data_IF_525900550619
#
_entry.id   IF_525900550619
#
_cell.length_a   1.000
_cell.length_b   1.000
_cell.length_c   1.000
_cell.angle_alpha   90.00
_cell.angle_beta   90.00
_cell.angle_gamma   90.00
#
_symmetry.space_group_name_H-M   'P 1'
#
loop_
_entity.id
_entity.type
_entity.pdbx_description
1 polymer ?
#
# COMPACT_ATOMS: atom_id res chain seq x y z
N UNK A 1 -9.58 -28.68 22.10
CA UNK A 1 -8.75 -28.22 21.47
C UNK A 1 -9.59 -26.67 20.78
N UNK A 2 -9.24 -25.60 20.66
CA UNK A 2 -9.86 -24.73 20.05
C UNK A 2 -8.89 -25.03 18.65
N UNK A 3 -9.79 -25.04 17.29
CA UNK A 3 -9.13 -25.03 16.19
C UNK A 3 -8.75 -23.50 15.36
N UNK A 4 -7.73 -23.00 15.79
CA UNK A 4 -7.08 -21.79 15.01
C UNK A 4 -7.49 -21.58 13.98
N UNK A 5 -8.17 -20.71 14.25
CA UNK A 5 -8.84 -20.08 12.36
C UNK A 5 -8.13 -19.33 11.80
N UNK A 6 -7.48 -19.95 10.49
CA UNK A 6 -6.91 -19.05 9.61
C UNK A 6 -7.22 -17.24 9.63
N UNK A 7 -7.23 -16.14 9.59
CA UNK A 7 -7.81 -15.14 9.32
C UNK A 7 -8.32 -14.48 7.73
N UNK A 8 -7.98 -15.34 7.06
CA UNK A 8 -8.63 -15.46 5.06
C UNK A 8 -8.47 -16.99 5.93
N UNK A 9 -9.02 -17.87 5.81
CA UNK A 9 -8.99 -19.35 5.46
C UNK A 9 -9.35 -19.61 3.86
N UNK A 10 -10.12 -18.62 3.02
CA UNK A 10 -9.53 -19.21 2.05
C UNK A 10 -8.50 -18.76 0.84
N UNK A 11 -7.99 -18.26 1.62
CA UNK A 11 -5.84 -17.59 0.96
C UNK A 11 -5.41 -18.61 1.56
N UNK A 12 -5.68 -19.97 2.48
CA UNK A 12 -4.90 -20.40 2.64
C UNK A 12 -4.56 -21.67 1.83
N UNK A 13 -3.18 -22.21 1.94
CA UNK A 13 -2.27 -23.37 1.02
C UNK A 13 -2.67 -24.55 2.44
N UNK A 14 -2.55 -25.90 1.97
CA UNK A 14 -2.54 -27.16 2.92
C UNK A 14 -1.27 -27.13 3.75
N UNK A 15 -0.20 -26.46 2.88
CA UNK A 15 0.79 -26.62 3.57
C UNK A 15 1.63 -25.45 4.89
N UNK A 16 0.32 -24.36 5.11
CA UNK A 16 0.03 -23.71 5.90
C UNK A 16 0.18 -22.04 5.79
N UNK A 17 0.71 -21.96 3.88
CA UNK A 17 1.65 -20.96 3.35
C UNK A 17 0.22 -19.97 3.13
N UNK A 18 0.02 -18.53 3.12
CA UNK A 18 -1.02 -17.77 2.62
C UNK A 18 -0.64 -17.02 1.21
N UNK A 19 -1.91 -17.10 0.59
CA UNK A 19 -1.28 -16.39 -1.18
C UNK A 19 -2.83 -15.78 -1.51
N UNK A 20 -2.62 -14.63 -1.37
CA UNK A 20 -3.40 -13.13 -1.46
C UNK A 20 -4.28 -13.63 -2.81
N UNK A 21 -5.46 -13.38 -2.81
CA UNK A 21 -6.63 -13.21 -3.94
C UNK A 21 -6.17 -12.13 -5.42
N UNK A 22 -6.25 -12.69 -5.92
CA UNK A 22 -6.22 -11.90 -6.96
C UNK A 22 -6.97 -10.31 -7.29
N UNK A 23 -7.00 -8.94 -8.35
CA UNK A 23 -7.68 -8.27 -7.98
C UNK A 23 -8.75 -8.73 -9.12
N UNK A 24 -9.89 -8.44 -8.92
CA UNK A 24 -10.72 -8.59 -9.86
C UNK A 24 -11.56 -7.40 -11.13
N UNK A 25 -10.96 -6.19 -10.80
CA UNK A 25 -11.59 -5.03 -11.59
C UNK A 25 -10.25 -4.44 -12.07
N UNK A 26 -9.54 -4.72 -13.36
CA UNK A 26 -8.39 -3.93 -13.93
C UNK A 26 -8.66 -3.27 -15.03
N UNK A 27 -9.40 -2.67 -15.19
CA UNK A 27 -9.96 -1.83 -16.41
C UNK A 27 -8.88 -0.58 -16.35
N UNK A 28 -9.00 0.06 -17.32
CA UNK A 28 -7.93 1.29 -17.47
C UNK A 28 -8.41 2.75 -18.21
N UNK A 29 -7.95 3.91 -17.06
CA UNK A 29 -8.24 5.20 -17.90
C UNK A 29 -6.69 5.35 -18.98
N UNK A 30 -7.47 5.77 -19.98
CA UNK A 30 -6.55 5.82 -21.30
C UNK A 30 -6.91 7.32 -21.84
N UNK A 31 -5.34 8.12 -22.03
CA UNK A 31 -5.46 9.42 -22.29
C UNK A 31 -5.88 9.31 -24.17
N UNK A 32 -5.95 8.47 -24.64
CA UNK A 32 -5.93 8.15 -26.49
C UNK A 32 -7.50 8.15 -26.30
N UNK A 33 -8.28 8.18 -25.24
CA UNK A 33 -9.79 7.44 -25.47
C UNK A 33 -9.73 6.04 -26.20
N UNK A 34 -8.85 5.23 -25.95
CA UNK A 34 -8.67 3.83 -26.54
C UNK A 34 -9.88 2.55 -25.66
N UNK A 35 -10.24 3.33 -24.39
CA UNK A 35 -11.46 2.81 -23.21
C UNK A 35 -12.17 3.61 -22.91
N UNK A 36 -13.31 2.53 -22.48
CA UNK A 36 -14.75 3.83 -22.19
C UNK A 36 -13.95 5.00 -20.86
N UNK A 37 -13.72 4.61 -20.58
CA UNK A 37 -12.65 5.80 -19.44
C UNK A 37 -11.40 6.48 -19.60
N UNK A 38 -12.17 7.70 -20.38
CA UNK A 38 -11.35 8.88 -20.98
C UNK A 38 -10.33 9.56 -19.09
N UNK A 39 -9.17 10.19 -19.93
CA UNK A 39 -8.77 11.08 -18.58
C UNK A 39 -10.00 12.40 -18.80
N UNK A 40 -10.75 12.64 -17.41
CA UNK A 40 -11.56 13.73 -17.22
C UNK A 40 -11.34 14.17 -15.79
N UNK A 41 -10.85 15.46 -15.98
CA UNK A 41 -10.78 15.92 -14.15
C UNK A 41 -12.19 16.04 -13.82
N UNK A 42 -12.10 15.64 -12.42
CA UNK A 42 -13.30 15.09 -11.53
C UNK A 42 -14.44 14.33 -11.82
N UNK A 43 -13.99 13.16 -12.60
CA UNK A 43 -14.72 12.11 -13.37
C UNK A 43 -14.40 10.80 -12.49
N UNK A 44 -13.06 11.01 -11.54
CA UNK A 44 -12.84 9.09 -11.03
C UNK A 44 -12.90 10.05 -9.21
N UNK A 45 -13.25 8.91 -8.94
CA UNK A 45 -12.74 8.96 -7.46
C UNK A 45 -11.95 7.78 -6.52
N UNK A 46 -11.23 7.85 -5.67
CA UNK A 46 -10.48 6.97 -5.13
C UNK A 46 -10.82 6.73 -3.78
N UNK A 47 -11.47 4.94 -3.57
CA UNK A 47 -12.06 5.18 -2.34
C UNK A 47 -10.74 4.15 -1.45
N UNK A 48 -10.44 4.74 -0.32
CA UNK A 48 -9.23 3.97 0.18
C UNK A 48 -9.27 3.78 1.91
N UNK A 49 -8.45 3.35 2.22
CA UNK A 49 -7.71 2.97 3.99
C UNK A 49 -6.24 3.46 3.69
N UNK A 50 -6.10 4.52 5.02
CA UNK A 50 -5.12 4.64 5.38
C UNK A 50 -3.96 3.90 6.11
N UNK A 51 -4.74 2.76 6.40
CA UNK A 51 -4.11 1.75 7.02
C UNK A 51 -3.45 0.67 6.15
N UNK A 52 -4.13 0.64 4.62
CA UNK A 52 -3.89 0.05 4.14
C UNK A 52 -2.46 0.60 3.10
N UNK A 53 -1.23 -0.91 2.76
CA UNK A 53 -0.40 -0.25 2.42
C UNK A 53 -0.41 -0.01 0.93
N UNK A 54 -1.49 -1.15 0.49
CA UNK A 54 -1.59 -0.85 -1.00
C UNK A 54 -2.17 0.45 -1.75
N UNK A 55 -3.30 0.62 -0.95
CA UNK A 55 -4.03 2.19 -1.36
C UNK A 55 -2.92 2.94 -0.90
N UNK A 56 -2.26 2.94 0.31
CA UNK A 56 -1.39 4.11 0.65
C UNK A 56 -0.13 4.62 -0.94
N UNK A 57 0.30 3.69 -1.36
CA UNK A 57 1.02 4.06 -3.25
C UNK A 57 -0.10 4.55 -3.87
N UNK A 58 -0.97 4.34 -4.17
CA UNK A 58 -1.90 5.27 -4.64
C UNK A 58 -2.45 6.93 -4.74
N UNK A 59 -2.17 6.97 -3.31
CA UNK A 59 -2.66 8.32 -2.55
C UNK A 59 -1.02 8.90 -2.10
N UNK A 60 0.04 8.49 -2.05
CA UNK A 60 1.42 8.90 -2.56
C UNK A 60 1.44 9.37 -3.82
N UNK A 61 1.31 8.84 -4.80
CA UNK A 61 1.40 8.90 -6.29
C UNK A 61 0.00 10.19 -6.96
N UNK A 62 -1.01 9.92 -6.31
CA UNK A 62 -1.88 11.36 -6.25
C UNK A 62 -1.55 12.20 -5.56
N UNK A 63 -0.81 12.41 -4.55
CA UNK A 63 -0.17 13.65 -3.73
C UNK A 63 1.02 13.83 -4.78
N UNK A 64 2.40 13.44 -5.14
CA UNK A 64 3.18 13.67 -5.46
C UNK A 64 3.26 14.36 -7.16
N UNK A 65 1.72 13.83 -7.85
CA UNK A 65 1.52 14.55 -9.37
C UNK A 65 0.42 15.36 -9.58
N UNK A 66 0.41 15.95 -7.69
CA UNK A 66 -0.58 16.84 -7.82
C UNK A 66 -2.08 16.82 -7.94
N UNK A 67 -2.53 15.64 -8.39
CA UNK A 67 -4.31 15.03 -8.69
C UNK A 67 -4.86 15.63 -8.24
N UNK A 68 -5.16 16.29 -6.52
CA UNK A 68 -6.18 16.40 -5.58
C UNK A 68 -7.03 16.89 -6.51
N UNK A 69 -7.41 18.20 -7.15
CA UNK A 69 -8.41 18.37 -7.40
C UNK A 69 -8.91 17.82 -8.86
N UNK A 70 -7.82 16.51 -9.35
CA UNK A 70 -8.50 15.71 -10.75
C UNK A 70 -8.81 14.43 -10.48
N UNK A 71 -8.73 13.80 -9.67
CA UNK A 71 -8.94 12.86 -8.80
C UNK A 71 -9.96 12.83 -7.77
N UNK A 72 -10.59 12.66 -6.83
CA UNK A 72 -11.44 12.75 -5.82
C UNK A 72 -10.76 11.83 -4.91
N UNK A 73 -11.17 12.15 -3.59
CA UNK A 73 -10.65 10.41 -2.33
C UNK A 73 -11.43 10.93 -1.26
N UNK A 74 -12.09 9.52 -1.13
CA UNK A 74 -12.93 9.36 0.26
C UNK A 74 -12.41 8.06 1.14
N UNK A 75 -11.75 8.46 2.56
CA UNK A 75 -11.47 7.67 3.18
C UNK A 75 -12.39 6.39 4.03
N UNK A 76 -12.10 5.56 4.07
CA UNK A 76 -13.29 4.60 5.00
C UNK A 76 -12.48 4.60 6.79
N UNK A 77 -13.22 3.79 7.43
CA UNK A 77 -12.48 3.51 8.69
C UNK A 77 -12.01 2.66 9.21
N UNK A 78 -10.61 2.73 9.62
CA UNK A 78 -9.50 1.58 9.64
C UNK A 78 -10.06 0.66 10.55
N UNK A 79 -10.91 0.39 10.41
CA UNK A 79 -11.60 -0.81 11.46
C UNK A 79 -12.55 -1.74 10.52
N UNK A 80 -12.05 -2.43 9.58
CA UNK A 80 -12.71 -3.42 8.94
C UNK A 80 -13.62 -4.85 9.76
N UNK A 81 -14.76 -4.50 9.43
CA UNK A 81 -15.73 -5.66 9.91
C UNK A 81 -15.56 -7.08 8.94
N UNK A 82 -15.57 -8.38 9.93
CA UNK A 82 -15.93 -9.48 8.54
C UNK A 82 -16.85 -10.01 7.74
N UNK A 83 -18.11 -9.13 8.33
CA UNK A 83 -19.56 -9.27 7.56
C UNK A 83 -19.43 -8.42 6.49
N UNK A 84 -19.31 -7.68 6.42
CA UNK A 84 -19.24 -6.05 5.28
C UNK A 84 -17.94 -5.45 5.08
N UNK A 85 -16.83 -5.71 5.57
CA UNK A 85 -15.64 -5.33 4.97
C UNK A 85 -15.64 -3.89 5.56
N UNK A 86 -15.21 -2.82 4.41
CA UNK A 86 -15.14 -1.36 4.68
C UNK A 86 -16.03 -0.79 5.14
N UNK A 87 -16.51 0.16 6.34
CA UNK A 87 -17.51 1.06 6.81
C UNK A 87 -16.80 1.93 6.07
N UNK A 88 -17.72 3.61 5.66
CA UNK A 88 -18.11 4.63 5.64
C UNK A 88 -18.59 5.38 6.71
N UNK A 89 -18.37 6.37 7.43
CA UNK A 89 -18.78 6.82 8.28
C UNK A 89 -18.19 8.34 8.88
N UNK A 90 -18.26 8.61 10.13
CA UNK A 90 -17.97 9.77 10.79
C UNK A 90 -16.78 9.49 11.66
N UNK A 91 -15.50 9.69 11.41
CA UNK A 91 -14.50 9.66 12.73
C UNK A 91 -13.18 10.57 12.27
N UNK A 92 -12.09 10.15 12.89
CA UNK A 92 -10.92 10.67 12.92
C UNK A 92 -10.27 10.22 11.78
N UNK A 93 -10.29 11.35 10.74
CA UNK A 93 -9.19 10.85 9.36
C UNK A 93 -10.47 9.75 8.42
N UNK A 94 -11.50 9.77 8.47
CA UNK A 94 -12.53 8.91 7.37
C UNK A 94 -13.68 9.58 7.43
N UNK A 95 -14.42 9.38 6.56
CA UNK A 95 -15.67 10.33 6.13
C UNK A 95 -16.93 9.15 5.67
N UNK A 96 -18.27 9.76 5.82
CA UNK A 96 -18.92 9.09 5.09
C UNK A 96 -18.43 9.08 3.50
N UNK A 97 -19.40 8.23 2.55
CA UNK A 97 -19.14 8.80 1.26
C UNK A 97 -19.73 9.60 0.28
N UNK A 98 -19.25 10.65 -0.05
CA UNK A 98 -20.17 11.89 -0.64
C UNK A 98 -20.13 11.62 -2.13
N UNK A 99 -20.07 10.72 -2.52
CA UNK A 99 -20.13 10.23 -4.61
C UNK A 99 -21.50 9.37 -4.50
N UNK A 100 -21.76 8.48 -3.68
CA UNK A 100 -22.80 7.59 -3.97
C UNK A 100 -23.63 7.38 -2.63
N UNK A 101 -23.65 8.09 -1.36
CA UNK A 101 -23.72 7.81 -0.12
C UNK A 101 -23.65 5.70 0.03
N UNK A 102 -22.71 5.33 -0.31
CA UNK A 102 -22.61 4.06 -0.08
C UNK A 102 -21.98 4.18 1.97
N UNK A 103 -22.67 2.84 2.85
CA UNK A 103 -22.55 2.67 3.93
C UNK A 103 -21.19 2.10 3.72
N UNK A 104 -21.23 0.86 3.01
CA UNK A 104 -20.16 -0.27 2.85
C UNK A 104 -19.50 -0.16 1.62
N UNK A 105 -18.14 0.15 1.64
CA UNK A 105 -17.40 -0.19 0.18
C UNK A 105 -17.84 -2.04 -0.85
N UNK A 106 -18.60 -2.56 0.09
CA UNK A 106 -19.30 -3.69 -1.00
C UNK A 106 -19.92 -3.33 -1.77
N UNK A 107 -21.27 -2.24 -1.50
CA UNK A 107 -21.80 -1.68 -2.32
C UNK A 107 -21.28 -1.44 -3.83
N UNK A 108 -20.29 -0.54 -3.64
CA UNK A 108 -19.28 -0.62 -5.20
C UNK A 108 -19.23 -1.72 -6.05
N UNK A 109 -18.82 -2.99 -4.92
CA UNK A 109 -18.05 -3.79 -5.73
C UNK A 109 -19.80 -4.37 -6.30
N UNK A 110 -20.81 -4.76 -5.50
CA UNK A 110 -21.98 -5.13 -5.79
C UNK A 110 -22.71 -4.46 -6.84
N UNK A 111 -22.48 -3.13 -7.24
CA UNK A 111 -22.73 -2.70 -8.19
C UNK A 111 -22.27 -2.83 -9.60
N UNK A 112 -21.35 -3.43 -9.35
CA UNK A 112 -19.92 -3.80 -10.61
C UNK A 112 -20.52 -5.73 -10.79
N UNK A 113 -20.27 -6.44 -9.77
CA UNK A 113 -20.89 -7.59 -10.05
C UNK A 113 -22.18 -7.69 -8.91
N UNK A 114 -23.09 -8.19 -8.60
CA UNK A 114 -24.12 -8.30 -7.36
C UNK A 114 -23.47 -9.23 -7.15
N UNK A 115 -23.09 -10.85 -7.66
CA UNK A 115 -22.45 -11.78 -7.41
C UNK A 115 -20.86 -12.19 -6.82
N UNK A 116 -20.27 -10.94 -6.58
CA UNK A 116 -18.81 -10.82 -6.12
C UNK A 116 -19.12 -11.37 -5.05
N UNK A 117 -17.45 -12.61 -4.92
CA UNK A 117 -17.59 -13.25 -3.90
C UNK A 117 -16.43 -13.25 -2.85
N UNK A 118 -15.34 -12.67 -4.06
CA UNK A 118 -13.75 -12.14 -3.40
C UNK A 118 -14.17 -11.48 -2.47
N UNK A 119 -12.53 -11.12 -1.52
CA UNK A 119 -12.91 -10.02 -0.52
C UNK A 119 -12.69 -8.73 -1.14
N UNK A 120 -13.49 -7.73 -0.32
CA UNK A 120 -13.48 -6.60 -0.59
C UNK A 120 -12.31 -5.80 -0.32
N UNK A 121 -11.83 -5.21 -1.39
CA UNK A 121 -10.21 -4.68 -0.95
C UNK A 121 -10.66 -3.44 -1.37
N UNK A 122 -9.23 -2.31 -0.76
CA UNK A 122 -8.63 -0.78 -1.62
C UNK A 122 -7.69 -1.11 -2.03
N UNK A 123 -7.15 -0.33 -2.58
CA UNK A 123 -7.42 1.15 -3.45
C UNK A 123 -8.88 0.39 -4.55
N UNK A 124 -9.79 1.21 -4.34
CA UNK A 124 -10.86 1.38 -5.62
C UNK A 124 -10.62 2.31 -6.18
N UNK A 125 -10.64 2.39 -7.97
CA UNK A 125 -11.01 3.53 -8.41
C UNK A 125 -12.15 3.68 -8.93
N UNK A 126 -12.86 4.54 -8.81
CA UNK A 126 -14.17 4.70 -8.84
C UNK A 126 -14.74 5.83 -10.22
N UNK A 127 -15.22 5.18 -11.18
CA UNK A 127 -16.03 6.28 -12.55
C UNK A 127 -17.06 6.54 -11.59
N UNK A 128 -17.39 7.78 -11.85
CA UNK A 128 -18.79 8.58 -11.07
C UNK A 128 -19.73 8.78 -12.59
N UNK A 129 -19.16 8.88 -13.57
CA UNK A 129 -19.94 8.64 -14.56
C UNK A 129 -21.22 7.18 -15.15
N UNK A 130 -20.03 6.04 -14.89
CA UNK A 130 -20.61 5.31 -15.18
C UNK A 130 -20.82 4.54 -14.12
N UNK A 131 -20.64 4.56 -12.75
CA UNK A 131 -21.36 4.25 -11.36
C UNK A 131 -20.41 2.84 -11.24
N UNK A 132 -18.93 2.57 -11.84
CA UNK A 132 -18.71 1.37 -11.91
C UNK A 132 -17.12 1.61 -11.41
N UNK A 133 -16.76 0.49 -10.41
CA UNK A 133 -15.09 0.46 -10.12
C UNK A 133 -14.32 0.24 -11.95
N UNK A 134 -13.68 1.13 -12.03
CA UNK A 134 -12.47 1.05 -13.32
C UNK A 134 -11.68 -0.54 -12.68
N UNK A 135 -10.76 -0.06 -11.84
CA UNK A 135 -10.16 -0.59 -11.32
C UNK A 135 -9.74 -0.94 -9.78
N UNK A 136 -9.44 -2.38 -9.26
CA UNK A 136 -9.11 -2.56 -7.83
C UNK A 136 -7.60 -2.83 -7.61
N UNK A 137 -7.29 -2.95 -8.41
CA UNK A 137 -5.29 -3.32 -8.56
C UNK A 137 -5.04 -1.92 -8.49
N UNK A 138 -3.54 -1.76 -7.24
CA UNK A 138 -3.23 -0.67 -6.85
C UNK A 138 -2.36 -0.25 -8.18
N UNK A 139 -1.16 -1.41 -8.43
CA UNK A 139 -0.47 -1.31 -9.26
C UNK A 139 -0.85 -0.70 -10.36
N UNK A 140 -1.95 -1.08 -11.20
CA UNK A 140 -2.97 -0.67 -12.40
C UNK A 140 -3.29 1.22 -11.79
N UNK A 141 -3.54 1.33 -10.68
CA UNK A 141 -3.97 2.52 -10.60
C UNK A 141 -2.90 3.10 -10.44
N UNK A 142 -2.03 3.05 -9.70
CA UNK A 142 -0.44 4.29 -9.32
C UNK A 142 0.47 4.11 -11.21
N UNK A 143 -0.44 3.42 -12.20
CA UNK A 143 0.60 3.57 -13.24
C UNK A 143 -0.66 4.40 -14.33
N UNK A 144 -1.88 4.06 -14.34
CA UNK A 144 -2.34 5.43 -14.93
C UNK A 144 -2.34 6.74 -14.24
N UNK A 145 -2.18 6.66 -12.64
CA UNK A 145 -1.61 8.13 -12.94
C UNK A 145 -0.78 8.22 -13.37
N UNK A 146 0.21 7.85 -13.18
CA UNK A 146 1.95 7.85 -13.58
C UNK A 146 1.85 8.45 -15.36
N UNK A 147 1.34 7.52 -15.94
CA UNK A 147 1.11 7.50 -17.34
C UNK A 147 0.22 8.21 -18.28
N UNK A 148 -1.42 8.12 -17.58
CA UNK A 148 -2.35 8.78 -18.56
C UNK A 148 -2.30 9.68 -18.18
N UNK A 149 -2.56 10.19 -16.55
CA UNK A 149 -3.15 11.52 -15.97
C UNK A 149 -2.30 13.01 -15.91
N UNK A 150 -0.88 12.68 -16.96
CA UNK A 150 0.30 13.23 -16.71
C UNK A 150 -0.18 15.37 -17.43
N UNK A 151 -1.90 14.77 -18.16
CA UNK A 151 -2.17 16.23 -18.52
C UNK A 151 -2.80 17.17 -17.69
N UNK A 152 -3.11 16.24 -16.43
CA UNK A 152 -3.69 16.95 -15.27
C UNK A 152 -2.99 17.03 -13.79
N UNK A 153 -1.75 16.85 -14.12
CA UNK A 153 -0.62 16.84 -12.87
C UNK A 153 -0.16 18.69 -12.98
N UNK A 154 -0.10 18.55 -12.06
CA UNK A 154 0.09 20.20 -11.86
C UNK A 154 2.12 20.08 -11.19
N UNK A 155 2.61 18.70 -11.32
CA UNK A 155 3.82 18.98 -11.22
C UNK A 155 4.31 17.92 -11.99
N UNK A 156 5.83 18.33 -12.25
CA UNK A 156 6.65 17.72 -12.98
C UNK A 156 7.19 16.07 -12.51
N UNK A 157 7.11 15.45 -12.19
CA UNK A 157 7.99 14.41 -11.78
C UNK A 157 7.51 13.32 -12.56
N UNK A 158 8.79 12.47 -13.44
CA UNK A 158 8.33 11.25 -13.85
C UNK A 158 9.17 10.28 -12.71
N UNK A 159 7.94 9.59 -12.26
CA UNK A 159 7.77 8.11 -11.72
C UNK A 159 8.30 6.89 -12.05
N UNK A 160 8.17 6.72 -13.50
CA UNK A 160 8.19 5.82 -14.08
C UNK A 160 9.04 6.02 -15.29
N UNK A 161 10.69 6.36 -15.16
CA UNK A 161 11.24 6.96 -16.31
C UNK A 161 11.53 5.44 -17.44
N UNK A 162 11.49 6.34 -18.95
CA UNK A 162 11.97 5.39 -19.60
C UNK A 162 12.92 4.22 -19.78
N UNK A 163 14.48 4.99 -19.37
CA UNK A 163 15.67 3.80 -19.32
C UNK A 163 15.49 3.25 -18.11
N UNK A 164 14.47 3.22 -16.94
CA UNK A 164 14.88 1.95 -15.65
C UNK A 164 13.52 1.43 -16.07
N UNK A 165 12.89 1.37 -16.93
CA UNK A 165 11.26 0.61 -16.87
C UNK A 165 11.27 -0.87 -16.58
N UNK A 166 12.32 -1.27 -17.54
CA UNK A 166 12.92 -3.04 -17.10
C UNK A 166 13.14 -3.55 -16.24
N UNK A 167 14.13 -2.26 -15.73
CA UNK A 167 14.41 -2.69 -14.03
C UNK A 167 13.98 -2.82 -12.90
N UNK A 168 12.97 -1.16 -13.41
CA UNK A 168 11.74 -1.42 -12.10
C UNK A 168 11.11 -2.23 -12.22
N UNK A 169 10.36 -2.62 -12.95
CA UNK A 169 9.42 -3.98 -13.30
C UNK A 169 9.79 -5.47 -12.44
N UNK A 170 11.72 -5.36 -12.98
CA UNK A 170 11.78 -7.01 -11.96
C UNK A 170 12.34 -6.74 -10.83
N UNK A 171 12.40 -5.00 -10.23
CA UNK A 171 12.71 -4.70 -8.89
C UNK A 171 10.94 -5.14 -8.42
N UNK A 172 10.45 -3.95 -8.88
CA UNK A 172 8.68 -4.57 -8.22
C UNK A 172 8.39 -6.06 -7.90
N UNK A 173 8.48 -6.74 -8.74
CA UNK A 173 8.38 -8.14 -8.88
C UNK A 173 8.68 -8.77 -7.62
N UNK A 174 10.63 -8.30 -7.80
CA UNK A 174 11.47 -9.08 -6.27
C UNK A 174 10.85 -8.14 -4.67
N UNK A 175 10.25 -7.19 -4.96
CA UNK A 175 9.76 -6.42 -3.93
C UNK A 175 8.42 -6.71 -3.41
N UNK A 176 8.01 -6.71 -4.14
CA UNK A 176 6.46 -7.34 -4.30
C UNK A 176 6.73 -9.13 -3.46
N UNK A 177 7.18 -9.62 -3.71
CA UNK A 177 7.08 -11.21 -3.96
C UNK A 177 7.67 -11.42 -2.49
N UNK A 178 8.96 -10.58 -2.01
CA UNK A 178 9.42 -10.74 -0.83
C UNK A 178 9.63 -10.56 0.44
N UNK A 179 9.04 -8.55 0.16
CA UNK A 179 8.68 -7.90 1.11
C UNK A 179 7.30 -7.20 0.93
N UNK A 180 6.88 -7.11 0.17
CA UNK A 180 5.38 -6.21 0.33
C UNK A 180 4.47 -7.30 0.46
N UNK A 181 4.28 -8.57 0.02
CA UNK A 181 3.42 -9.64 0.36
C UNK A 181 4.04 -10.35 1.00
N UNK A 182 5.84 -10.61 1.28
CA UNK A 182 6.32 -11.50 1.99
C UNK A 182 6.24 -10.91 3.50
N UNK A 183 5.69 -9.86 4.14
CA UNK A 183 5.45 -9.36 5.66
C UNK A 183 4.18 -10.29 6.30
N UNK A 184 2.84 -10.48 4.80
CA UNK A 184 2.05 -11.02 5.40
C UNK A 184 1.95 -12.81 4.58
N UNK A 185 2.56 -13.18 4.02
CA UNK A 185 3.11 -14.42 4.11
C UNK A 185 3.34 -15.05 5.61
N UNK A 186 4.47 -14.04 6.01
CA UNK A 186 4.90 -14.48 7.31
C UNK A 186 3.76 -14.56 8.73
N UNK A 187 3.02 -13.30 8.40
CA UNK A 187 2.31 -12.74 9.30
C UNK A 187 0.88 -13.73 8.96
N UNK A 188 0.24 -13.97 8.83
CA UNK A 188 -0.61 -15.10 8.22
C UNK A 188 -0.03 -16.66 7.98
N UNK A 189 1.01 -16.91 8.12
CA UNK A 189 1.51 -18.33 7.91
C UNK A 189 0.39 -18.86 9.44
N UNK A 190 -0.15 -20.16 8.78
CA UNK A 190 -0.60 -21.25 9.76
C UNK A 190 0.25 -22.15 10.23
N UNK A 191 1.73 -22.52 9.58
CA UNK A 191 2.95 -23.06 10.24
C UNK A 191 3.72 -22.66 10.24
N UNK A 192 4.91 -23.31 11.55
CA UNK A 192 5.90 -22.78 11.62
C UNK A 192 7.19 -22.72 9.86
N UNK A 193 6.75 -23.94 9.46
CA UNK A 193 7.85 -23.93 8.38
C UNK A 193 7.15 -22.96 6.83
N UNK A 194 6.18 -22.42 7.12
CA UNK A 194 5.56 -21.90 5.88
C UNK A 194 6.09 -20.66 6.90
N UNK A 195 6.02 -19.80 8.10
CA UNK A 195 6.56 -18.91 8.74
C UNK A 195 7.99 -18.63 8.54
N UNK A 196 8.81 -19.26 8.75
CA UNK A 196 10.13 -19.28 8.67
C UNK A 196 10.75 -18.62 6.99
N UNK A 197 10.28 -19.99 5.83
CA UNK A 197 10.17 -20.00 4.78
C UNK A 197 9.96 -17.78 4.29
N UNK A 198 8.50 -17.56 4.46
CA UNK A 198 8.41 -16.13 4.06
C UNK A 198 9.37 -15.07 4.97
N UNK A 199 9.86 -15.33 6.32
CA UNK A 199 9.92 -14.36 7.52
C UNK A 199 11.84 -14.12 6.81
N UNK A 200 12.37 -15.29 6.52
CA UNK A 200 14.00 -15.29 5.82
C UNK A 200 14.03 -14.41 4.63
N UNK A 201 12.95 -14.17 3.87
CA UNK A 201 12.91 -13.74 2.71
C UNK A 201 12.66 -12.48 2.65
N UNK A 202 11.89 -11.90 3.94
CA UNK A 202 12.12 -10.66 3.88
C UNK A 202 12.81 -10.26 4.29
N UNK A 203 13.99 -10.86 5.05
CA UNK A 203 15.23 -10.35 6.08
C UNK A 203 16.38 -10.73 5.00
N UNK A 204 16.24 -11.34 4.45
CA UNK A 204 17.12 -11.81 2.87
C UNK A 204 17.61 -10.55 2.05
N UNK A 205 16.32 -9.91 1.56
CA UNK A 205 15.98 -8.78 0.30
C UNK A 205 16.13 -7.70 1.48
N UNK A 206 15.58 -7.43 2.37
CA UNK A 206 15.97 -6.02 2.77
C UNK A 206 17.90 -6.06 3.49
N UNK A 207 18.32 -6.66 3.16
CA UNK A 207 19.48 -7.10 3.73
C UNK A 207 20.29 -6.82 2.47
N UNK A 208 20.05 -7.07 1.52
CA UNK A 208 20.22 -6.50 -0.03
C UNK A 208 19.98 -5.51 -0.30
N UNK A 209 18.71 -5.04 -0.18
CA UNK A 209 18.50 -3.51 -0.29
C UNK A 209 18.97 -2.98 0.40
N UNK A 210 19.21 -2.92 1.65
CA UNK A 210 20.28 -2.23 2.60
C UNK A 210 21.60 -1.79 1.71
N UNK A 211 22.31 -3.10 1.53
CA UNK A 211 23.68 -2.72 0.44
C UNK A 211 23.22 -1.94 -0.94
N UNK A 212 22.88 -2.12 -1.74
CA UNK A 212 22.26 -1.17 -2.80
C UNK A 212 22.09 0.66 -2.18
N UNK A 213 20.91 0.29 -0.92
CA UNK A 213 21.14 1.92 -0.50
C UNK A 213 22.53 2.63 0.47
N UNK A 214 23.46 1.98 -0.14
CA UNK A 214 24.88 2.68 0.85
C UNK A 214 25.59 3.64 -0.31
N UNK A 215 25.30 3.35 -1.40
CA UNK A 215 26.06 4.09 -2.04
C UNK A 215 24.79 4.38 -3.47
N UNK A 216 23.75 4.58 -2.71
CA UNK A 216 22.55 5.35 -3.83
C UNK A 216 21.98 6.11 -2.81
N UNK A 217 21.36 7.30 -3.25
CA UNK A 217 20.49 8.29 -2.42
C UNK A 217 18.62 7.36 -2.15
N UNK A 218 18.53 6.75 -3.79
CA UNK A 218 16.84 6.20 -3.98
C UNK A 218 17.45 4.79 -4.61
N UNK A 219 16.38 3.93 -4.87
CA UNK A 219 17.33 2.34 -5.43
C UNK A 219 17.67 2.71 -6.75
N UNK A 220 17.25 3.91 -7.55
CA UNK A 220 17.45 4.31 -9.09
C UNK A 220 17.94 5.41 -9.28
N UNK A 221 19.35 5.82 -8.26
CA UNK A 221 19.97 7.05 -7.88
C UNK A 221 19.36 8.25 -7.28
N UNK A 222 19.26 9.51 -7.82
CA UNK A 222 19.22 10.48 -6.95
C UNK A 222 17.89 10.92 -6.98
N UNK A 223 16.77 10.54 -7.40
CA UNK A 223 15.20 10.81 -7.54
C UNK A 223 14.85 9.35 -7.40
N UNK A 224 13.41 9.63 -6.41
CA UNK A 224 12.87 8.28 -6.42
C UNK A 224 11.82 8.23 -7.56
N UNK A 225 11.59 6.86 -7.77
CA UNK A 225 10.62 6.55 -8.81
C UNK A 225 9.94 5.90 -8.34
N UNK A 226 8.63 5.20 -8.46
CA UNK A 226 7.70 3.81 -8.45
C UNK A 226 7.89 3.15 -7.38
N UNK A 227 9.06 2.83 -7.36
CA UNK A 227 9.64 1.27 -6.94
C UNK A 227 9.87 1.91 -5.60
N UNK A 228 10.44 3.09 -5.39
CA UNK A 228 10.51 3.75 -3.99
C UNK A 228 9.50 3.63 -2.89
N UNK A 229 8.49 4.24 -3.61
CA UNK A 229 7.00 3.91 -3.01
C UNK A 229 5.85 2.65 -2.91
N UNK A 230 6.79 2.28 -3.58
CA UNK A 230 6.11 0.56 -3.53
C UNK A 230 6.80 -0.73 -2.29
N UNK A 231 8.17 0.37 -2.12
CA UNK A 231 8.90 -0.14 -0.87
C UNK A 231 8.70 0.42 0.63
N UNK A 232 8.53 1.84 -0.03
CA UNK A 232 8.03 2.95 1.32
C UNK A 232 6.88 2.37 2.11
N UNK A 233 5.78 1.93 1.23
CA UNK A 233 4.63 1.65 2.41
C UNK A 233 4.95 0.38 3.29
N UNK A 234 5.60 -0.40 2.99
CA UNK A 234 6.00 -1.53 3.58
C UNK A 234 6.81 -0.98 4.89
N UNK A 235 8.08 -0.57 4.52
CA UNK A 235 8.53 0.27 5.54
C UNK A 235 8.39 1.29 6.56
N UNK A 236 7.53 1.82 6.58
CA UNK A 236 7.07 2.86 7.07
C UNK A 236 5.82 2.07 8.18
N UNK A 237 5.58 0.79 7.72
CA UNK A 237 4.44 0.18 8.85
C UNK A 237 5.56 -1.02 9.81
N UNK A 238 6.57 -1.02 8.73
CA UNK A 238 7.79 -2.61 9.71
C UNK A 238 8.07 -2.38 10.85
N UNK A 239 8.32 -1.46 12.00
CA UNK A 239 8.31 -1.29 13.12
C UNK A 239 7.06 -1.44 13.96
N UNK A 240 6.22 -0.56 13.56
CA UNK A 240 4.92 -0.33 14.25
C UNK A 240 4.12 -1.85 14.37
N UNK A 241 4.08 -2.57 13.00
CA UNK A 241 3.38 -3.78 12.79
C UNK A 241 4.05 -4.93 12.50
N UNK A 242 4.49 -5.02 11.09
CA UNK A 242 4.69 -6.21 10.63
C UNK A 242 6.13 -7.02 11.59
N UNK A 243 6.86 -6.53 12.76
CA UNK A 243 7.77 -6.44 13.44
C UNK A 243 7.52 -7.56 14.41
N UNK A 244 6.09 -6.94 14.86
CA UNK A 244 5.79 -6.87 16.47
C UNK A 244 4.54 -7.98 15.80
N UNK A 245 3.72 -7.78 15.40
CA UNK A 245 1.98 -8.65 14.95
C UNK A 245 2.04 -9.60 13.97
N UNK A 246 3.01 -9.23 13.14
CA UNK A 246 3.10 -10.16 12.00
C UNK A 246 4.78 -11.24 12.32
N UNK A 247 5.22 -10.58 13.22
CA UNK A 247 6.28 -11.67 13.90
C UNK A 247 7.75 -11.28 13.42
N UNK A 248 7.70 -10.35 12.04
CA UNK A 248 8.67 -10.38 11.23
C UNK A 248 10.17 -9.27 12.04
N UNK A 249 10.78 -10.16 13.03
CA UNK A 249 11.52 -9.66 14.40
C UNK A 249 12.97 -9.93 14.15
N UNK A 250 13.89 -10.22 12.85
CA UNK A 250 14.81 -10.78 12.85
C UNK A 250 15.73 -9.26 13.45
N UNK A 251 15.25 -7.92 12.87
CA UNK A 251 16.05 -6.80 13.16
C UNK A 251 14.68 -5.79 12.53
N UNK A 252 14.50 -4.70 13.56
CA UNK A 252 13.84 -3.63 12.48
C UNK A 252 14.53 -2.59 12.07
N UNK A 253 13.01 -2.30 10.83
CA UNK A 253 14.52 -0.93 9.83
C UNK A 253 14.79 0.01 10.39
N UNK A 254 14.23 0.06 12.05
CA UNK A 254 15.30 1.43 12.65
C UNK A 254 16.82 0.54 12.84
N UNK A 255 16.72 -0.55 12.85
CA UNK A 255 18.53 -1.37 13.63
C UNK A 255 19.03 -0.90 11.45
N UNK A 256 18.72 -0.93 10.41
CA UNK A 256 19.45 -0.66 9.41
C UNK A 256 19.55 0.89 9.14
N UNK A 257 21.40 1.09 9.19
CA UNK A 257 21.45 2.36 8.98
C UNK A 257 20.77 3.09 7.75
N UNK A 258 21.33 2.44 6.47
CA UNK A 258 20.67 2.81 5.34
C UNK A 258 19.45 3.03 4.76
N UNK A 259 18.51 1.90 5.51
CA UNK A 259 16.99 1.95 5.13
C UNK A 259 16.17 2.36 5.99
N UNK A 260 16.64 3.12 7.40
CA UNK A 260 15.87 4.36 7.92
C UNK A 260 16.28 5.31 7.65
N UNK A 261 17.47 5.95 7.35
CA UNK A 261 18.10 6.91 6.59
C UNK A 261 17.01 6.82 5.16
N UNK A 262 17.08 6.18 4.44
CA UNK A 262 16.18 6.02 3.50
C UNK A 262 14.21 6.48 3.62
N UNK A 263 13.85 6.05 4.46
CA UNK A 263 12.77 5.79 5.16
C UNK A 263 12.86 7.40 5.22
N UNK A 264 13.13 7.95 5.94
CA UNK A 264 12.81 9.61 6.25
C UNK A 264 13.05 10.44 5.44
N UNK A 265 14.21 10.30 4.34
CA UNK A 265 14.59 10.89 3.33
C UNK A 265 13.03 11.25 2.51
N UNK A 266 12.62 9.98 2.41
CA UNK A 266 10.89 9.40 1.57
C UNK A 266 10.10 10.42 2.37
N UNK A 267 10.03 10.02 3.48
CA UNK A 267 8.94 10.73 4.58
C UNK A 267 9.28 12.35 4.59
N UNK A 268 10.05 13.13 4.78
CA UNK A 268 10.69 14.02 4.54
C UNK A 268 9.89 14.90 3.56
N UNK A 269 9.78 13.93 2.05
CA UNK A 269 9.78 14.61 0.83
C UNK A 269 8.61 15.23 1.10
N UNK A 270 7.89 16.29 0.60
CA UNK A 270 7.02 17.62 0.15
C UNK A 270 5.36 16.59 0.26
N UNK A 271 4.21 16.89 0.60
CA UNK A 271 3.25 15.73 1.36
C UNK A 271 3.12 14.59 1.15
N UNK A 272 4.61 13.79 1.04
CA UNK A 272 4.58 12.14 1.96
C UNK A 272 3.84 11.94 3.19
N UNK A 273 4.52 13.18 4.12
CA UNK A 273 4.36 12.78 5.80
C UNK A 273 2.64 12.98 6.32
N UNK A 274 1.82 13.97 5.25
CA UNK A 274 0.33 13.40 5.55
C UNK A 274 -0.50 12.56 4.79
N UNK A 275 0.34 11.57 4.12
CA UNK A 275 0.09 10.37 3.70
C UNK A 275 -0.25 9.60 4.46
N UNK A 276 0.70 9.48 5.34
CA UNK A 276 1.02 8.70 6.83
C UNK A 276 -0.46 8.63 7.74
N UNK A 277 -0.60 7.84 8.56
CA UNK A 277 -1.77 7.60 9.51
C UNK A 277 -1.17 6.26 10.51
N UNK A 278 -0.40 6.75 11.32
CA UNK A 278 -0.05 5.44 12.30
C UNK A 278 -1.16 5.13 13.17
N UNK A 279 -2.19 6.08 13.48
CA UNK A 279 -3.08 5.48 14.25
C UNK A 279 -4.21 4.70 13.45
N UNK A 280 -4.53 5.01 12.60
CA UNK A 280 -5.31 4.52 11.25
C UNK A 280 -4.26 2.74 11.42
N UNK A 281 -3.09 3.03 10.62
CA UNK A 281 -2.38 1.95 10.68
C UNK A 281 -2.56 1.09 11.85
N UNK A 282 -2.26 1.16 13.09
CA UNK A 282 -2.34 0.58 14.11
C UNK A 282 -3.49 -0.30 14.57
N UNK A 283 -4.23 0.69 14.83
CA UNK A 283 -5.38 0.14 15.21
C UNK A 283 -6.29 -0.35 13.74
N UNK A 284 -6.25 -0.63 12.80
CA UNK A 284 -6.67 -1.88 11.31
C UNK A 284 -5.79 -3.15 11.79
N UNK A 285 -4.60 -2.92 12.16
CA UNK A 285 -4.00 -4.38 12.33
C UNK A 285 -3.68 -4.97 13.72
N UNK A 286 -4.37 -4.29 14.57
CA UNK A 286 -4.14 -4.73 15.89
C UNK A 286 -5.47 -5.39 16.35
N UNK A 287 -7.07 -4.24 15.51
CA UNK A 287 -7.73 -4.91 16.32
C UNK A 287 -8.58 -5.77 15.35
N UNK A 288 -8.65 -5.60 13.89
CA UNK A 288 -9.23 -5.96 12.78
C UNK A 288 -8.36 -7.93 12.64
N UNK A 289 -7.32 -8.05 12.94
CA UNK A 289 -6.88 -9.26 12.94
C UNK A 289 -7.02 -10.22 14.47
N UNK A 290 -8.07 -10.72 14.76
CA UNK A 290 -7.95 -11.27 16.31
C UNK A 290 -7.65 -12.58 16.69
N UNK A 291 -7.53 -13.31 15.53
CA UNK A 291 -6.85 -14.54 15.27
C UNK A 291 -4.80 -14.51 15.89
N UNK A 292 -4.68 -13.12 15.36
CA UNK A 292 -3.40 -12.97 15.89
C UNK A 292 -3.32 -12.10 17.15
N UNK A 293 -4.00 -11.24 16.83
CA UNK A 293 -4.54 -10.35 18.51
C UNK A 293 -5.64 -10.13 19.37
N UNK A 294 -5.88 -11.51 19.60
CA UNK A 294 -7.49 -12.08 20.53
C UNK A 294 -7.71 -10.91 21.40
N UNK A 295 -7.06 -10.11 22.08
CA UNK A 295 -7.02 -8.58 22.98
C UNK A 295 -7.49 -7.72 22.03
N UNK A 296 -7.04 -7.80 20.77
CA UNK A 296 -7.46 -6.50 20.23
C UNK A 296 -6.69 -5.39 20.84
N UNK A 297 -5.94 -5.15 21.68
CA UNK A 297 -5.03 -4.30 22.40
C UNK A 297 -4.08 -3.78 21.44
N UNK A 298 -4.43 -2.14 20.65
CA UNK A 298 -3.52 -1.47 20.04
C UNK A 298 -2.14 -1.13 20.64
N UNK A 299 -0.77 -1.27 20.35
CA UNK A 299 0.71 -0.72 21.19
C UNK A 299 0.66 0.98 20.78
N UNK A 300 1.52 1.55 22.03
CA UNK A 300 1.66 2.75 21.74
C UNK A 300 2.64 2.92 20.98
N UNK A 301 3.22 2.32 20.92
CA UNK A 301 5.00 2.45 20.35
C UNK A 301 4.79 1.44 18.58
N UNK A 302 6.11 1.87 17.71
CA UNK A 302 6.70 2.50 18.57
C UNK A 302 7.03 4.33 18.27
N UNK A 303 7.62 4.69 19.34
CA UNK A 303 8.46 6.39 18.86
C UNK A 303 9.32 6.22 18.16
N UNK A 304 9.19 6.98 16.30
CA UNK A 304 10.01 6.70 15.30
C UNK A 304 10.27 8.34 15.11
N UNK A 305 11.39 8.83 15.78
CA UNK A 305 11.46 10.87 14.89
C UNK A 305 11.85 10.40 13.46
N UNK A 306 10.90 10.25 13.20
CA UNK A 306 10.93 10.15 11.40
C UNK A 306 10.94 11.48 10.44
N UNK A 307 11.30 12.58 11.44
CA UNK A 307 11.77 13.97 11.00
C UNK A 307 13.21 14.12 11.50
N UNK A 308 13.56 13.61 12.01
CA UNK A 308 15.27 13.84 12.13
C UNK A 308 15.70 13.65 10.94
N UNK A 309 16.87 14.52 10.78
CA UNK A 309 17.86 14.34 9.37
C UNK A 309 18.48 13.19 9.14
N UNK A 310 18.12 13.04 7.76
CA UNK A 310 18.09 11.51 7.12
C UNK A 310 19.58 11.58 6.36
N UNK A 311 20.72 12.45 6.68
CA UNK A 311 22.26 11.84 5.90
C UNK A 311 22.05 11.65 4.45
N UNK A 312 21.40 11.31 4.09
CA UNK A 312 21.20 11.12 2.83
C UNK A 312 21.62 12.22 1.38
N UNK A 313 21.46 13.81 1.60
CA UNK A 313 21.93 14.51 0.72
C UNK A 313 23.27 13.94 0.01
N UNK A 314 24.20 13.95 0.72
CA UNK A 314 25.29 13.64 0.22
C UNK A 314 25.87 12.27 -0.78
N UNK A 315 24.83 12.19 -0.74
CA UNK A 315 24.74 10.73 -2.04
C UNK A 315 24.00 11.16 -3.03
N UNK A 316 23.46 12.26 -3.46
CA UNK A 316 22.82 12.85 -4.63
C UNK A 316 24.07 13.68 -5.29
N UNK A 317 25.10 13.01 -5.30
CA UNK A 317 26.29 14.20 -5.99
C UNK A 317 27.05 13.23 -6.59
N UNK A 318 27.17 11.54 -6.81
CA UNK A 318 27.20 10.28 -7.29
C UNK A 318 26.49 10.40 -8.55
N UNK A 319 26.71 11.13 -9.77
CA UNK A 319 26.70 10.63 -11.29
C UNK A 319 27.86 11.49 -11.85
#
# INVERSE_FOLDING_TARGET
>A
MSTVQAQFPDEQHDDGSFVRQQDAFRDWVRADGSTPYPVVAGRYHLYVSLACPWAHRTIIVRELLGLQSAVGMTVVNPIRDDEHGWEFGDGPGFSPDPINGFRYLREAYDANDPHYRGRITVPVLWDTQSERIVSNSDDDIMRMFETEFTALSNRARDLYPAPFRDEIERLNETIYATVNDGVYRAGFATSQAAYERAAYRVFDTLDALEARLADSRYLFGALPVETDWRLFVTLIRFDAVYFGHFKCNLRRIADYPNLFGYLRDLYQIPGVAHTVNFDHIKRHYYYTHDDINPTRIVPIGPLQDLGAPHGRERLSRSV
#
